data_IF_280273857557
#
_entry.id   IF_280273857557
#
_cell.length_a   1.000
_cell.length_b   1.000
_cell.length_c   1.000
_cell.angle_alpha   90.00
_cell.angle_beta   90.00
_cell.angle_gamma   90.00
#
_symmetry.space_group_name_H-M   'P 1'
#
loop_
_entity.id
_entity.type
_entity.pdbx_description
1 polymer ?
#
# COMPACT_ATOMS: atom_id res chain seq x y z
N UNK A 1 -9.28 -9.64 -41.72
CA UNK A 1 -9.69 -10.01 -40.65
C UNK A 1 -9.59 -9.73 -39.51
N UNK A 2 -7.83 -9.92 -38.91
CA UNK A 2 -7.16 -9.95 -37.40
C UNK A 2 -7.30 -8.26 -37.11
N UNK A 3 -7.27 -7.30 -37.95
CA UNK A 3 -7.39 -5.98 -37.44
C UNK A 3 -8.97 -5.70 -37.04
N UNK A 4 -9.91 -6.26 -37.54
CA UNK A 4 -11.24 -6.28 -36.97
C UNK A 4 -11.68 -6.66 -35.97
N UNK A 5 -11.33 -8.19 -35.68
CA UNK A 5 -11.39 -9.09 -34.45
C UNK A 5 -10.61 -8.38 -33.33
N UNK A 6 -9.53 -8.03 -33.53
CA UNK A 6 -8.65 -6.92 -32.44
C UNK A 6 -9.25 -5.90 -32.26
N UNK A 7 -9.97 -4.87 -33.07
CA UNK A 7 -11.06 -3.56 -32.68
C UNK A 7 -12.20 -4.13 -32.27
N UNK A 8 -12.79 -5.13 -32.62
CA UNK A 8 -14.09 -6.14 -31.26
C UNK A 8 -13.87 -6.73 -30.24
N UNK A 9 -12.71 -6.70 -29.83
CA UNK A 9 -12.61 -7.54 -28.50
C UNK A 9 -12.24 -6.19 -27.64
N UNK A 10 -11.01 -5.08 -28.10
CA UNK A 10 -11.15 -3.79 -27.77
C UNK A 10 -12.01 -3.23 -27.26
N UNK A 11 -13.23 -3.09 -27.71
CA UNK A 11 -15.05 -2.82 -27.39
C UNK A 11 -15.42 -3.61 -27.02
N UNK A 12 -15.46 -5.08 -27.00
CA UNK A 12 -16.17 -5.92 -25.94
C UNK A 12 -15.52 -5.85 -24.46
N UNK A 13 -14.25 -5.47 -24.58
CA UNK A 13 -13.64 -4.98 -22.96
C UNK A 13 -13.61 -3.53 -22.48
N UNK A 14 -13.73 -2.77 -23.48
CA UNK A 14 -14.85 -1.42 -22.95
C UNK A 14 -16.02 -1.01 -22.39
N UNK A 15 -16.80 -2.41 -22.84
CA UNK A 15 -18.38 -2.63 -22.63
C UNK A 15 -18.06 -3.37 -21.26
N UNK A 16 -17.57 -4.27 -20.86
CA UNK A 16 -17.44 -5.23 -19.75
C UNK A 16 -17.11 -4.57 -18.37
N UNK A 17 -16.23 -2.99 -18.78
CA UNK A 17 -15.64 -2.47 -17.52
C UNK A 17 -17.17 -1.25 -16.60
N UNK A 18 -18.32 -2.49 -15.86
CA UNK A 18 -19.31 -2.24 -15.37
C UNK A 18 -18.52 -1.95 -14.11
N UNK A 19 -18.29 -0.70 -13.90
CA UNK A 19 -17.88 -0.19 -12.37
C UNK A 19 -18.67 -0.61 -11.42
N UNK A 20 -17.88 -1.60 -10.78
CA UNK A 20 -18.55 -2.48 -9.18
C UNK A 20 -18.43 -0.84 -8.06
N UNK A 21 -19.87 -1.35 -7.78
CA UNK A 21 -19.89 0.23 -6.56
C UNK A 21 -18.97 -0.58 -5.52
N UNK A 22 -17.69 0.72 -5.30
CA UNK A 22 -16.93 0.03 -3.76
C UNK A 22 -17.34 -0.64 -2.73
N UNK A 23 -17.52 -1.29 -2.02
CA UNK A 23 -17.96 -1.91 -1.08
C UNK A 23 -16.92 -1.04 0.05
N UNK A 24 -17.52 -0.83 1.27
CA UNK A 24 -16.73 -0.59 2.54
C UNK A 24 -15.67 0.53 2.57
N UNK A 25 -16.07 1.58 1.70
CA UNK A 25 -15.74 2.97 1.01
C UNK A 25 -14.98 3.42 2.48
N UNK A 26 -13.65 4.37 2.46
CA UNK A 26 -13.55 4.81 3.80
C UNK A 26 -13.54 4.26 5.25
N UNK A 27 -13.17 3.18 5.05
CA UNK A 27 -13.70 1.88 6.56
C UNK A 27 -11.74 1.54 6.80
N UNK A 28 -11.18 1.67 6.26
CA UNK A 28 -9.29 1.27 6.64
C UNK A 28 -8.51 2.87 7.00
N UNK A 29 -7.64 2.27 7.66
CA UNK A 29 -6.65 3.11 8.12
C UNK A 29 -5.30 2.96 7.23
N UNK A 30 -4.71 3.92 7.56
CA UNK A 30 -3.38 3.67 6.77
C UNK A 30 -3.89 3.89 4.99
N UNK A 31 -4.35 4.84 4.38
CA UNK A 31 -4.44 4.65 3.17
C UNK A 31 -3.31 5.02 2.47
N UNK A 32 -2.45 5.53 2.86
CA UNK A 32 -1.14 5.53 2.01
C UNK A 32 -0.34 4.51 1.29
N UNK A 33 -0.53 3.06 2.25
CA UNK A 33 -0.47 1.98 1.14
C UNK A 33 -1.18 1.58 0.18
N UNK A 34 -2.08 2.41 -0.20
CA UNK A 34 -2.80 2.41 -1.93
C UNK A 34 -1.78 3.16 -3.04
N UNK A 35 -1.26 3.51 -2.34
CA UNK A 35 -0.27 4.60 -3.41
C UNK A 35 1.07 3.91 -4.08
N UNK A 36 0.28 4.00 -5.74
CA UNK A 36 1.38 3.03 -6.29
C UNK A 36 2.71 3.35 -6.19
N UNK A 37 3.80 2.25 -6.41
CA UNK A 37 5.26 2.90 -6.53
C UNK A 37 5.95 2.59 -7.55
N UNK A 38 6.88 3.36 -8.26
CA UNK A 38 7.53 3.28 -9.15
C UNK A 38 6.28 3.77 -10.47
N UNK A 39 7.66 4.73 -11.63
CA UNK A 39 6.95 5.70 -12.47
C UNK A 39 6.29 4.45 -13.90
N UNK A 40 6.85 2.73 -13.94
CA UNK A 40 6.81 2.66 -14.98
C UNK A 40 5.08 1.66 -14.87
N UNK A 41 4.63 1.34 -13.41
CA UNK A 41 3.62 0.91 -12.98
C UNK A 41 2.64 2.25 -13.09
N UNK A 42 2.70 3.25 -12.16
CA UNK A 42 2.00 4.53 -12.49
C UNK A 42 1.59 4.88 -13.73
N UNK A 43 1.86 4.90 -14.85
CA UNK A 43 2.46 5.16 -15.75
C UNK A 43 1.49 4.22 -16.37
N UNK A 44 1.43 2.54 -16.38
CA UNK A 44 -0.08 1.48 -17.25
C UNK A 44 -0.91 1.73 -15.79
N UNK A 45 -1.24 3.06 -15.08
CA UNK A 45 -2.58 2.99 -14.47
C UNK A 45 -3.06 1.99 -13.54
N UNK A 46 -1.41 1.59 -12.72
CA UNK A 46 -1.25 0.98 -11.70
C UNK A 46 -1.77 -0.27 -12.36
N UNK A 47 -1.66 -0.91 -13.50
CA UNK A 47 -1.96 -2.77 -14.06
C UNK A 47 -0.48 -3.02 -14.06
N UNK A 48 0.28 -3.47 -12.89
CA UNK A 48 1.40 -4.14 -12.67
C UNK A 48 1.57 -5.13 -11.94
N UNK A 49 0.24 -5.64 -11.79
CA UNK A 49 0.80 -6.95 -10.97
C UNK A 49 1.16 -7.80 -11.64
N UNK A 50 1.02 -8.25 -12.94
CA UNK A 50 1.62 -9.43 -13.55
C UNK A 50 2.82 -9.56 -14.23
N UNK A 51 3.01 -7.84 -14.62
CA UNK A 51 4.32 -7.37 -15.39
C UNK A 51 5.63 -6.89 -14.34
N UNK A 52 5.60 -6.94 -13.17
CA UNK A 52 5.90 -6.48 -11.97
C UNK A 52 7.70 -7.76 -11.98
N UNK A 53 8.53 -7.23 -12.26
CA UNK A 53 9.94 -8.29 -12.36
C UNK A 53 11.01 -7.14 -11.74
N UNK A 54 10.96 -6.17 -11.15
CA UNK A 54 12.07 -5.65 -10.79
C UNK A 54 11.80 -5.27 -8.98
N UNK A 55 12.27 -4.88 -8.43
CA UNK A 55 12.31 -3.88 -7.28
C UNK A 55 10.88 -3.67 -6.70
N UNK A 56 10.21 -2.86 -7.49
CA UNK A 56 9.01 -2.14 -7.12
C UNK A 56 7.94 -3.58 -7.09
N UNK A 57 8.58 -5.30 -7.14
CA UNK A 57 7.63 -6.68 -7.34
C UNK A 57 7.11 -5.89 -5.80
N UNK A 58 8.29 -5.64 -5.01
CA UNK A 58 7.56 -5.54 -3.43
C UNK A 58 6.14 -5.15 -3.13
N UNK A 59 5.63 -4.13 -3.55
CA UNK A 59 4.70 -3.39 -3.70
C UNK A 59 3.48 -3.94 -4.73
N UNK A 60 3.96 -4.35 -5.68
CA UNK A 60 3.00 -5.17 -6.56
C UNK A 60 2.53 -6.45 -6.35
N UNK A 61 3.30 -7.02 -6.46
CA UNK A 61 3.42 -8.75 -6.47
C UNK A 61 4.58 -9.12 -5.57
N UNK A 62 4.80 -9.64 -4.80
CA UNK A 62 6.20 -10.74 -4.08
C UNK A 62 6.73 -11.29 -5.16
N UNK A 63 5.80 -12.26 -5.83
CA UNK A 63 6.42 -13.18 -6.44
C UNK A 63 7.25 -12.77 -7.60
N UNK A 64 7.13 -11.57 -8.31
CA UNK A 64 7.92 -10.42 -8.89
C UNK A 64 9.24 -10.39 -8.74
N UNK A 65 9.64 -9.99 -7.73
CA UNK A 65 10.87 -10.01 -7.02
C UNK A 65 11.70 -11.27 -7.56
N UNK A 66 11.31 -12.47 -7.42
CA UNK A 66 11.96 -13.66 -8.00
C UNK A 66 12.46 -13.80 -9.42
N UNK A 67 12.08 -12.31 -10.04
CA UNK A 67 12.47 -12.42 -11.64
C UNK A 67 13.68 -11.22 -11.90
N UNK A 68 14.22 -10.77 -10.70
CA UNK A 68 15.47 -9.98 -10.55
C UNK A 68 16.50 -10.58 -11.03
N UNK A 69 17.41 -10.02 -11.86
CA UNK A 69 18.47 -10.45 -13.18
C UNK A 69 19.83 -9.94 -12.29
N UNK A 70 19.73 -9.02 -11.60
CA UNK A 70 20.80 -8.03 -10.60
C UNK A 70 20.19 -8.09 -9.30
N UNK A 71 21.26 -7.75 -8.45
CA UNK A 71 21.16 -6.46 -6.92
C UNK A 71 20.88 -5.31 -7.23
N UNK A 72 19.46 -4.60 -6.74
CA UNK A 72 18.92 -3.70 -7.24
C UNK A 72 18.66 -3.12 -6.05
N UNK A 73 19.14 -1.03 -6.12
CA UNK A 73 18.55 -0.63 -5.57
C UNK A 73 17.79 0.77 -6.03
N UNK A 74 16.38 0.69 -5.32
CA UNK A 74 15.11 1.56 -6.08
C UNK A 74 15.32 2.73 -5.01
N UNK A 75 14.86 3.99 -5.77
CA UNK A 75 14.43 5.13 -4.99
C UNK A 75 13.45 5.54 -5.85
N UNK A 76 12.20 6.44 -5.08
CA UNK A 76 11.19 6.75 -5.83
C UNK A 76 10.38 8.05 -5.29
N UNK A 77 10.25 8.92 -5.79
CA UNK A 77 10.06 10.11 -5.22
C UNK A 77 8.52 10.80 -5.66
N UNK A 78 7.81 10.69 -4.96
CA UNK A 78 6.37 11.27 -6.32
C UNK A 78 5.77 12.32 -5.20
N UNK A 79 6.05 13.66 -5.66
CA UNK A 79 5.03 15.03 -5.24
C UNK A 79 3.90 14.62 -5.44
N UNK A 80 2.53 14.94 -4.45
CA UNK A 80 1.36 15.07 -4.56
C UNK A 80 0.84 16.34 -4.37
N UNK A 81 -0.58 16.28 -4.45
CA UNK A 81 -0.99 17.37 -4.29
C UNK A 81 -1.12 17.59 -2.65
N UNK A 82 -1.45 18.85 -1.89
CA UNK A 82 -1.43 19.56 -1.08
C UNK A 82 0.27 19.47 -0.20
N UNK A 83 0.86 19.78 -1.12
CA UNK A 83 2.60 19.55 -0.93
C UNK A 83 3.03 18.67 0.10
N UNK A 84 1.77 17.17 -0.14
CA UNK A 84 1.98 15.63 0.89
C UNK A 84 2.79 15.23 -0.30
N UNK A 85 3.77 14.50 0.13
CA UNK A 85 4.67 13.97 -0.88
C UNK A 85 5.32 12.04 -0.59
N UNK A 86 4.97 11.07 -1.08
CA UNK A 86 5.41 10.11 -1.28
C UNK A 86 7.07 9.39 -1.34
N UNK A 87 7.38 8.96 -0.76
CA UNK A 87 8.47 8.43 -1.21
C UNK A 87 9.04 6.86 -0.75
N UNK A 88 9.33 6.62 -1.89
CA UNK A 88 9.81 4.73 -1.80
C UNK A 88 11.67 4.43 -1.79
N UNK A 89 11.84 3.76 -0.71
CA UNK A 89 13.77 3.24 -1.09
C UNK A 89 13.45 1.42 -0.97
N UNK A 90 14.54 1.18 -1.19
CA UNK A 90 14.21 -0.23 -1.23
C UNK A 90 15.83 -1.22 -1.75
N UNK A 91 16.32 -2.21 -1.03
CA UNK A 91 16.99 -2.62 -1.97
C UNK A 91 16.94 -4.13 -1.77
N UNK A 92 17.29 -5.16 -3.18
CA UNK A 92 16.90 -6.61 -3.37
C UNK A 92 18.30 -7.03 -3.50
N UNK A 93 18.39 -8.35 -3.20
CA UNK A 93 19.67 -9.32 -3.13
C UNK A 93 19.39 -10.72 -3.38
N UNK A 94 19.64 -10.89 -4.69
CA UNK A 94 19.52 -12.44 -5.31
C UNK A 94 20.30 -13.30 -4.60
N UNK A 95 19.98 -14.30 -4.09
CA UNK A 95 20.88 -15.48 -3.13
C UNK A 95 20.80 -16.55 -4.34
N UNK A 96 21.58 -16.81 -5.22
CA UNK A 96 21.17 -18.21 -6.53
C UNK A 96 20.58 -19.92 -5.44
N UNK A 97 20.72 -19.94 -4.71
CA UNK A 97 20.32 -21.12 -3.97
C UNK A 97 18.89 -20.87 -3.06
N UNK A 98 18.81 -19.53 -2.37
CA UNK A 98 17.46 -19.70 -1.82
C UNK A 98 16.32 -19.48 -2.38
N UNK A 99 16.67 -18.01 -3.23
CA UNK A 99 15.63 -17.10 -3.62
C UNK A 99 16.00 -15.61 -3.51
N UNK A 100 15.43 -14.85 -3.68
CA UNK A 100 15.32 -12.87 -3.62
C UNK A 100 14.90 -12.18 -2.70
N UNK A 101 15.75 -12.04 -1.68
CA UNK A 101 15.45 -11.32 -0.67
C UNK A 101 14.99 -9.40 -0.82
N UNK A 102 14.42 -8.83 0.03
CA UNK A 102 14.11 -7.10 -0.25
C UNK A 102 13.77 -6.45 0.98
N UNK A 103 13.76 -5.20 0.98
CA UNK A 103 13.52 -4.75 2.19
C UNK A 103 13.46 -3.30 1.66
N UNK A 104 12.61 -2.79 1.83
CA UNK A 104 12.10 -1.17 1.74
C UNK A 104 11.03 -0.57 2.36
N UNK A 105 10.85 0.56 2.37
CA UNK A 105 10.47 1.25 3.06
C UNK A 105 9.47 2.68 2.18
N UNK A 106 8.91 2.45 2.13
CA UNK A 106 7.37 3.64 1.73
C UNK A 106 7.01 4.44 3.11
N UNK A 107 7.38 6.12 2.62
CA UNK A 107 7.03 6.72 3.39
C UNK A 107 5.90 8.03 2.51
N UNK A 108 4.97 8.18 3.65
CA UNK A 108 3.98 9.55 3.09
C UNK A 108 4.20 10.50 4.55
N UNK A 109 4.40 11.71 3.71
CA UNK A 109 4.56 12.93 4.65
C UNK A 109 3.47 13.56 4.03
N UNK A 110 2.64 14.78 5.38
CA UNK A 110 2.05 15.08 4.35
C UNK A 110 1.98 16.94 4.87
N UNK A 111 3.12 17.09 4.99
CA UNK A 111 3.85 18.35 5.30
C UNK A 111 3.28 19.24 6.98
N UNK A 112 3.86 19.85 7.39
CA UNK A 112 3.31 20.70 8.03
C UNK A 112 2.31 21.74 8.22
N UNK A 113 1.20 21.52 8.46
CA UNK A 113 -0.24 23.22 8.88
C UNK A 113 -0.30 23.46 10.40
N UNK A 114 -0.57 24.88 9.98
CA UNK A 114 -0.84 25.26 11.10
C UNK A 114 -2.16 25.01 11.93
N UNK A 115 -1.46 25.16 13.27
CA UNK A 115 -3.31 24.76 14.33
C UNK A 115 -3.64 25.72 14.34
N UNK A 116 -5.03 25.82 13.60
CA UNK A 116 -5.67 26.82 13.53
C UNK A 116 -6.93 26.62 14.61
N UNK A 117 -7.70 27.91 15.50
CA UNK A 117 -9.01 28.02 16.14
C UNK A 117 -9.82 28.59 16.06
N UNK A 118 -11.21 29.00 16.50
CA UNK A 118 -12.51 29.55 15.96
C UNK A 118 -11.64 31.08 16.48
N UNK A 119 -11.15 31.01 17.42
CA UNK A 119 -10.73 32.35 17.68
C UNK A 119 -9.03 32.72 16.75
N UNK A 120 -8.46 32.33 16.45
CA UNK A 120 -7.10 32.37 15.60
C UNK A 120 -7.14 31.45 14.41
N UNK A 121 -7.58 31.98 13.35
CA UNK A 121 -8.08 31.46 12.09
C UNK A 121 -6.88 31.61 11.55
N UNK A 122 -5.71 32.79 11.68
CA UNK A 122 -4.50 32.56 10.85
C UNK A 122 -3.35 31.94 11.40
N UNK A 123 -4.01 31.10 12.53
CA UNK A 123 -3.05 30.11 12.98
C UNK A 123 -2.91 30.41 14.24
N UNK A 124 -2.57 29.59 15.52
CA UNK A 124 -2.12 29.84 16.67
C UNK A 124 -0.16 29.84 16.96
N UNK A 125 0.59 30.06 15.95
CA UNK A 125 1.80 29.90 16.47
C UNK A 125 2.51 28.30 16.11
N UNK A 126 1.72 27.43 16.77
CA UNK A 126 1.55 25.77 16.81
C UNK A 126 1.53 25.23 15.09
N UNK A 127 2.19 24.27 15.25
CA UNK A 127 2.33 23.15 13.98
C UNK A 127 2.04 21.89 13.95
N UNK A 128 1.41 21.29 13.38
CA UNK A 128 1.05 19.67 13.34
C UNK A 128 1.33 19.15 11.96
N UNK A 129 1.84 18.12 12.33
CA UNK A 129 2.41 17.17 11.20
C UNK A 129 1.98 15.90 11.26
N UNK A 130 1.86 15.35 10.21
CA UNK A 130 1.15 13.51 9.47
C UNK A 130 2.30 13.42 9.07
N UNK A 131 2.48 11.65 9.51
CA UNK A 131 3.48 11.03 8.79
C UNK A 131 3.19 9.80 8.81
N UNK A 132 3.69 8.98 7.49
CA UNK A 132 3.35 7.28 8.23
C UNK A 132 4.18 6.65 6.87
N UNK A 133 4.46 5.57 7.62
CA UNK A 133 5.80 4.70 7.25
C UNK A 133 5.25 3.29 6.92
N UNK A 134 5.84 2.07 6.01
CA UNK A 134 6.00 1.15 5.84
C UNK A 134 6.80 0.58 5.80
N UNK A 135 7.43 -0.47 6.20
CA UNK A 135 8.93 -1.14 6.44
C UNK A 135 8.56 -2.82 6.01
N UNK A 136 8.97 -2.54 4.98
CA UNK A 136 8.39 -4.15 4.55
C UNK A 136 9.64 -5.18 3.62
N UNK A 137 9.35 -6.14 4.93
CA UNK A 137 10.67 -7.51 4.35
C UNK A 137 9.64 -8.20 3.43
N UNK A 138 10.67 -8.96 2.11
CA UNK A 138 9.99 -9.80 1.36
C UNK A 138 10.68 -10.72 0.85
N UNK A 139 10.34 -12.29 0.59
CA UNK A 139 10.78 -13.60 0.19
C UNK A 139 10.34 -14.01 -1.18
N UNK A 140 10.75 -14.05 -2.21
CA UNK A 140 10.31 -14.77 -3.44
C UNK A 140 11.54 -15.67 -3.75
N UNK A 141 10.83 -16.60 -4.83
CA UNK A 141 11.25 -17.77 -4.88
C UNK A 141 10.59 -18.01 -6.24
N UNK A 142 11.34 -18.75 -7.59
CA UNK A 142 10.68 -19.44 -8.82
C UNK A 142 10.50 -21.42 -8.03
N UNK A 143 9.16 -21.47 -7.78
CA UNK A 143 9.60 -22.60 -7.53
C UNK A 143 9.55 -23.89 -8.66
N UNK A 144 8.99 -23.56 -9.62
CA UNK A 144 9.28 -24.26 -10.61
C UNK A 144 9.57 -23.01 -12.09
N UNK A 145 9.91 -23.78 -13.21
CA UNK A 145 10.06 -22.35 -14.27
C UNK A 145 8.95 -21.89 -14.82
N UNK A 146 7.59 -22.32 -14.68
CA UNK A 146 6.44 -21.25 -14.90
C UNK A 146 5.30 -20.90 -13.94
N UNK A 147 6.42 -21.23 -12.23
CA UNK A 147 5.78 -20.57 -11.26
C UNK A 147 6.45 -20.13 -10.17
N UNK A 148 6.32 -18.38 -9.37
CA UNK A 148 6.93 -17.76 -8.97
C UNK A 148 5.77 -17.55 -7.67
N UNK A 149 6.62 -17.67 -6.45
CA UNK A 149 5.74 -17.27 -5.26
C UNK A 149 6.60 -16.41 -4.64
N UNK A 150 5.90 -15.76 -3.63
CA UNK A 150 6.40 -14.48 -3.18
C UNK A 150 5.58 -14.05 -1.72
N UNK A 151 6.37 -13.81 -0.90
CA UNK A 151 5.54 -13.47 1.01
C UNK A 151 6.53 -12.07 1.02
N UNK A 152 5.67 -11.34 1.91
CA UNK A 152 5.92 -10.49 2.59
C UNK A 152 5.61 -9.87 4.22
N UNK A 153 6.09 -9.64 4.71
CA UNK A 153 5.92 -8.69 6.07
C UNK A 153 6.01 -7.65 6.36
N UNK A 154 4.83 -7.06 6.58
CA UNK A 154 4.88 -5.24 6.67
C UNK A 154 4.61 -4.61 8.12
N UNK A 155 5.41 -3.79 8.43
CA UNK A 155 4.84 -2.84 9.75
C UNK A 155 5.24 -1.75 9.39
N UNK A 156 3.91 -1.15 9.82
CA UNK A 156 3.22 -0.14 9.17
C UNK A 156 2.90 0.84 10.97
N UNK A 157 3.29 2.07 10.30
CA UNK A 157 3.39 3.20 11.73
C UNK A 157 2.69 4.00 11.29
N UNK A 158 1.68 5.25 11.72
CA UNK A 158 1.13 6.33 11.17
C UNK A 158 1.16 7.30 12.53
N UNK A 159 1.39 8.33 12.51
CA UNK A 159 1.24 9.60 13.63
C UNK A 159 1.10 10.95 12.96
N UNK A 160 0.18 10.94 13.51
CA UNK A 160 -0.53 12.44 13.38
C UNK A 160 -0.68 13.12 14.55
N UNK A 161 0.07 14.43 14.17
CA UNK A 161 0.31 15.22 15.84
C UNK A 161 1.38 14.38 16.65
N UNK A 162 0.28 14.21 17.94
CA UNK A 162 0.42 13.35 19.19
C UNK A 162 0.29 12.10 19.24
N UNK A 163 -0.73 11.54 18.18
CA UNK A 163 -1.16 9.87 18.42
C UNK A 163 -0.25 9.54 17.13
N UNK A 164 -0.63 8.53 17.84
CA UNK A 164 0.46 7.45 16.83
C UNK A 164 -0.48 6.21 16.90
N UNK A 165 -0.35 5.41 15.78
CA UNK A 165 -0.97 4.28 15.82
C UNK A 165 0.04 3.23 14.62
N UNK A 166 -0.19 1.60 14.86
CA UNK A 166 0.81 0.82 14.31
C UNK A 166 0.24 -0.68 14.11
N UNK A 167 0.47 -1.34 12.78
CA UNK A 167 0.00 -2.41 12.23
C UNK A 167 0.95 -3.19 11.73
N UNK A 168 0.51 -4.77 11.90
CA UNK A 168 1.56 -5.41 11.11
C UNK A 168 0.23 -6.17 10.33
N UNK A 169 1.40 -6.57 9.01
CA UNK A 169 0.42 -7.22 7.87
C UNK A 169 1.14 -8.27 7.00
N UNK A 170 0.79 -8.84 6.33
CA UNK A 170 1.56 -10.14 5.28
C UNK A 170 0.65 -9.74 3.98
N UNK A 171 1.70 -9.72 2.98
CA UNK A 171 1.64 -9.68 1.47
C UNK A 171 2.02 -10.95 1.00
N UNK A 172 0.88 -11.95 0.28
CA UNK A 172 1.26 -12.42 -1.11
C UNK A 172 1.23 -12.50 -2.28
N UNK A 173 2.01 -12.94 -3.34
CA UNK A 173 1.78 -12.92 -4.41
C UNK A 173 2.41 -14.14 -5.53
N UNK A 174 1.69 -14.60 -6.44
CA UNK A 174 2.16 -15.62 -7.23
C UNK A 174 2.13 -15.04 -9.14
N UNK A 175 3.04 -15.68 -9.86
CA UNK A 175 2.89 -15.52 -10.97
C UNK A 175 3.01 -16.59 -11.42
N UNK A 176 2.28 -17.37 -12.78
CA UNK A 176 1.95 -18.26 -13.40
C UNK A 176 2.63 -17.92 -14.77
N UNK A 177 3.98 -18.54 -15.40
CA UNK A 177 3.98 -18.37 -16.71
C UNK A 177 3.02 -19.21 -18.05
N UNK A 178 2.68 -19.07 -18.71
CA UNK A 178 1.89 -19.99 -19.78
C UNK A 178 2.71 -20.00 -21.02
N UNK A 179 2.09 -21.28 -22.05
CA UNK A 179 3.00 -20.94 -23.54
C UNK A 179 1.88 -20.30 -24.45
N UNK A 180 0.69 -19.79 -23.54
CA UNK A 180 -0.45 -18.83 -24.61
C UNK A 180 -0.05 -17.93 -24.85
N UNK A 181 -0.36 -17.47 -26.20
CA UNK A 181 0.21 -16.21 -26.63
C UNK A 181 1.72 -16.29 -27.06
N UNK A 182 2.51 -17.61 -26.60
CA UNK A 182 4.11 -17.20 -27.02
C UNK A 182 4.23 -17.31 -28.57
N UNK A 183 4.96 -16.85 -29.06
CA UNK A 183 5.42 -16.33 -30.26
C UNK A 183 6.60 -17.22 -30.58
N UNK A 184 7.03 -17.67 -29.56
CA UNK A 184 7.97 -18.85 -29.65
C UNK A 184 7.87 -20.34 -29.47
N UNK A 185 6.79 -20.52 -28.85
CA UNK A 185 6.59 -22.05 -27.99
C UNK A 185 6.99 -22.01 -26.86
N UNK A 186 8.01 -20.76 -26.09
CA UNK A 186 8.39 -20.70 -25.32
C UNK A 186 7.66 -20.52 -24.02
N UNK A 187 7.70 -20.37 -22.52
CA UNK A 187 6.83 -19.77 -21.26
C UNK A 187 7.19 -18.43 -21.35
N UNK A 188 8.69 -18.09 -21.71
CA UNK A 188 9.27 -16.96 -20.92
C UNK A 188 8.42 -15.71 -21.82
N UNK A 189 8.36 -16.04 -22.90
CA UNK A 189 7.41 -15.08 -23.78
C UNK A 189 6.12 -14.97 -24.39
N UNK A 190 5.48 -15.97 -23.79
CA UNK A 190 4.50 -16.39 -23.30
C UNK A 190 3.41 -15.42 -22.26
N UNK A 191 1.91 -15.45 -22.53
CA UNK A 191 1.20 -14.71 -20.96
C UNK A 191 1.59 -15.08 -19.80
N UNK A 192 1.53 -14.19 -18.69
CA UNK A 192 1.75 -14.39 -17.59
C UNK A 192 0.95 -14.24 -16.69
N UNK A 193 -0.10 -15.04 -15.94
CA UNK A 193 -0.90 -14.64 -15.37
C UNK A 193 -0.27 -13.93 -14.02
N UNK A 194 -0.38 -12.72 -12.99
CA UNK A 194 -0.40 -12.23 -11.97
C UNK A 194 -1.06 -12.45 -10.37
N UNK A 195 -0.97 -12.81 -9.42
CA UNK A 195 -2.10 -12.76 -8.02
C UNK A 195 -0.84 -11.88 -7.01
N UNK A 196 -2.20 -11.11 -6.42
CA UNK A 196 -1.39 -10.60 -5.07
C UNK A 196 -2.61 -10.07 -4.43
N UNK A 197 -2.24 -10.56 -3.43
CA UNK A 197 -3.20 -9.96 -1.79
C UNK A 197 -2.21 -9.46 -0.82
N UNK A 198 -2.76 -8.14 -0.57
CA UNK A 198 -1.58 -7.19 0.14
C UNK A 198 -2.18 -6.37 1.19
N UNK A 199 -1.56 -6.34 2.39
CA UNK A 199 -2.23 -5.55 3.64
C UNK A 199 -2.83 -6.40 4.44
N UNK A 200 -3.42 -7.98 4.59
CA UNK A 200 -3.78 -9.16 5.12
C UNK A 200 -2.81 -8.99 6.95
N UNK A 201 -3.95 -7.85 7.60
CA UNK A 201 -3.31 -7.54 9.12
C UNK A 201 -3.61 -7.30 10.07
N UNK A 202 -3.52 -7.43 11.16
CA UNK A 202 -4.08 -6.62 12.42
C UNK A 202 -4.73 -4.99 11.97
N UNK A 203 -5.18 -5.17 12.82
CA UNK A 203 -5.96 -3.48 13.21
C UNK A 203 -5.63 -2.85 13.57
N UNK A 204 -5.20 -1.38 13.21
CA UNK A 204 -4.98 -0.25 13.73
C UNK A 204 -5.59 0.27 14.45
N UNK A 205 -5.56 1.21 15.62
CA UNK A 205 -5.31 1.88 16.85
C UNK A 205 -4.90 3.24 16.97
N UNK A 206 -5.49 4.61 17.07
CA UNK A 206 -4.54 5.61 17.15
C UNK A 206 -4.96 5.94 18.59
N UNK A 207 -3.76 6.36 19.28
CA UNK A 207 -3.39 6.38 20.66
C UNK A 207 -2.46 7.77 21.03
N UNK A 208 -2.64 8.28 21.93
CA UNK A 208 -2.02 9.86 22.26
C UNK A 208 -2.75 10.58 23.39
N UNK A 209 -2.00 11.45 23.39
CA UNK A 209 -2.38 12.82 24.95
C UNK A 209 -3.73 13.32 24.13
N UNK A 210 -3.58 13.75 22.63
CA UNK A 210 -5.04 14.31 22.30
C UNK A 210 -6.40 13.72 22.48
N UNK A 211 -6.21 12.35 22.72
CA UNK A 211 -7.41 11.74 23.39
C UNK A 211 -7.57 11.93 25.11
N UNK A 212 -6.44 12.49 25.98
CA UNK A 212 -6.80 12.60 27.14
C UNK A 212 -7.70 14.38 27.35
N UNK A 213 -8.65 14.29 27.91
CA UNK A 213 -10.02 15.23 27.92
C UNK A 213 -10.30 15.62 29.00
N UNK A 214 -10.40 16.09 30.11
CA UNK A 214 -11.19 16.25 31.50
C UNK A 214 -12.61 15.99 31.29
N UNK A 215 -13.18 15.30 31.69
CA UNK A 215 -14.61 15.06 31.50
C UNK A 215 -15.13 15.19 33.39
N UNK A 216 -16.70 16.14 33.07
CA UNK A 216 -17.36 16.16 33.94
C UNK A 216 -18.08 14.83 33.93
N UNK A 217 -17.98 13.73 34.99
CA UNK A 217 -19.04 12.72 34.82
C UNK A 217 -20.35 12.96 35.68
N UNK A 218 -20.88 13.87 36.41
CA UNK A 218 -21.64 14.10 37.24
C UNK A 218 -22.01 15.56 37.20
N UNK A 219 -22.50 16.79 35.51
CA UNK A 219 -22.64 17.54 35.83
C UNK A 219 -23.22 18.25 36.50
N UNK A 220 -24.26 18.10 36.93
CA UNK A 220 -25.53 18.63 37.52
C UNK A 220 -25.42 17.99 39.02
N UNK A 221 -24.57 17.49 40.01
CA UNK A 221 -24.37 17.41 41.44
C UNK A 221 -23.25 18.39 41.70
N UNK A 222 -23.80 19.17 42.60
CA UNK A 222 -22.55 20.78 43.31
C UNK A 222 -21.56 19.67 44.40
N UNK A 223 -20.32 19.97 44.11
CA UNK A 223 -19.47 19.41 44.98
C UNK A 223 -18.80 18.33 44.26
N UNK A 224 -18.53 18.01 43.39
CA UNK A 224 -18.16 16.54 42.33
C UNK A 224 -16.72 16.75 42.03
N UNK A 225 -15.72 16.33 41.51
CA UNK A 225 -14.63 17.22 40.96
C UNK A 225 -14.79 16.95 39.29
N UNK A 226 -15.11 18.05 38.77
CA UNK A 226 -15.45 18.43 37.05
C UNK A 226 -14.27 18.10 36.42
N UNK A 227 -12.97 17.78 36.33
CA UNK A 227 -11.92 17.77 35.90
C UNK A 227 -11.45 16.53 36.06
N UNK A 228 -12.23 15.06 36.19
CA UNK A 228 -11.52 13.86 36.01
C UNK A 228 -10.76 13.59 34.99
N UNK A 229 -9.75 12.86 34.48
CA UNK A 229 -8.99 12.30 33.84
C UNK A 229 -9.91 11.66 33.02
N UNK A 230 -10.34 11.62 31.73
CA UNK A 230 -10.65 10.68 30.97
C UNK A 230 -10.25 10.62 29.61
N UNK A 231 -10.15 9.68 28.96
CA UNK A 231 -9.55 8.88 27.59
C UNK A 231 -10.77 8.62 26.62
N UNK A 232 -10.52 9.45 25.38
CA UNK A 232 -11.09 9.23 24.38
C UNK A 232 -10.80 7.55 23.67
N UNK A 233 -11.32 6.32 24.09
CA UNK A 233 -10.74 5.00 22.95
C UNK A 233 -11.84 5.32 21.72
N UNK A 234 -10.89 5.54 20.63
CA UNK A 234 -11.28 5.40 19.20
C UNK A 234 -11.14 3.72 18.97
N UNK A 235 -12.13 3.63 17.74
CA UNK A 235 -12.39 2.27 17.29
C UNK A 235 -11.50 1.46 16.41
N UNK A 236 -10.75 0.75 16.47
CA UNK A 236 -9.86 0.07 15.81
C UNK A 236 -10.13 -0.28 13.98
N UNK A 237 -9.59 -0.02 12.96
CA UNK A 237 -9.55 0.04 11.51
C UNK A 237 -9.01 -1.00 10.92
N UNK A 238 -9.31 -1.78 10.07
CA UNK A 238 -8.56 -2.74 8.90
C UNK A 238 -7.93 -2.19 8.17
N UNK A 239 -6.61 -2.76 7.78
CA UNK A 239 -5.83 -1.91 6.87
C UNK A 239 -6.34 -2.46 5.29
N UNK A 240 -5.77 -1.25 4.28
CA UNK A 240 -6.78 -1.45 2.88
C UNK A 240 -6.05 -2.78 2.35
N UNK A 241 -7.36 -3.79 2.52
CA UNK A 241 -7.13 -5.43 1.87
C UNK A 241 -6.90 -5.07 0.23
N UNK A 242 -5.63 -5.12 -0.78
CA UNK A 242 -5.70 -4.99 -1.69
C UNK A 242 -5.85 -6.68 -2.39
N UNK A 243 -6.71 -6.92 -3.39
CA UNK A 243 -6.74 -8.07 -4.06
C UNK A 243 -6.10 -7.42 -5.62
N UNK A 244 -5.31 -8.11 -6.04
CA UNK A 244 -4.83 -7.47 -7.55
C UNK A 244 -5.11 -9.37 -8.50
N UNK A 245 -5.65 -8.69 -9.84
CA UNK A 245 -5.63 -10.00 -10.22
C UNK A 245 -5.23 -9.61 -12.04
N UNK A 246 -4.18 -10.10 -12.50
CA UNK A 246 -4.22 -9.32 -13.98
C UNK A 246 -2.99 -10.29 -15.14
N UNK A 247 -3.05 -9.98 -16.19
CA UNK A 247 -2.35 -10.45 -17.22
C UNK A 247 -1.15 -9.60 -17.75
N UNK A 248 0.03 -10.13 -18.25
CA UNK A 248 0.90 -9.65 -18.95
C UNK A 248 1.35 -10.26 -20.05
#
# INVERSE_FOLDING_TARGET
>A
MKRKLTLILLLAIAICSFANKPYRVGTTAANFLEMGVGGAANGMGEAYVAAARDLSSVYWNAAGLSYMTANEVQFSYQPWIADINVAFVGGGVILPRIGTLALSVLSMNYGRTGVTTLEMQEGTGETYQATEYAATFTYARKLAQWFAFGASGKYVISNIWHMGAQAAAVDLGVLINTHFLSPTGERQDGMTIGMSISNYGTRMQYDGMDLLRPIDILPNQNGNYKDVEGQFRLQQWELPLILRLGVA
#
